data_IF_836457230607
#
_entry.id   IF_836457230607
#
_cell.length_a   1.000
_cell.length_b   1.000
_cell.length_c   1.000
_cell.angle_alpha   90.00
_cell.angle_beta   90.00
_cell.angle_gamma   90.00
#
_symmetry.space_group_name_H-M   'P 1'
#
loop_
_entity.id
_entity.type
_entity.pdbx_description
1 polymer ?
#
# COMPACT_ATOMS: atom_id res chain seq x y z
N UNK A 1 -25.55 -8.57 3.21
CA UNK A 1 -24.78 -8.82 4.10
C UNK A 1 -22.99 -7.48 3.63
N UNK A 2 -23.37 -6.99 4.28
CA UNK A 2 -22.20 -5.43 4.59
C UNK A 2 -20.55 -6.43 4.54
N UNK A 3 -19.67 -6.02 3.58
CA UNK A 3 -18.50 -6.80 3.65
C UNK A 3 -17.64 -5.82 4.47
N UNK A 4 -17.45 -6.27 6.04
CA UNK A 4 -16.36 -5.35 6.57
C UNK A 4 -15.30 -5.03 6.10
N UNK A 5 -14.60 -4.67 5.86
CA UNK A 5 -13.27 -3.78 5.47
C UNK A 5 -12.71 -4.50 3.80
N UNK A 6 -11.83 -3.93 3.11
CA UNK A 6 -11.11 -4.47 2.07
C UNK A 6 -9.87 -5.22 2.17
N UNK A 7 -9.72 -5.92 1.85
CA UNK A 7 -8.21 -6.56 1.88
C UNK A 7 -7.11 -6.48 0.40
N UNK A 8 -6.25 -5.59 0.85
CA UNK A 8 -5.58 -4.85 -0.18
C UNK A 8 -4.00 -5.29 0.14
N UNK A 9 -3.51 -6.35 -1.72
CA UNK A 9 -2.41 -6.61 -1.87
C UNK A 9 -1.29 -5.91 -2.88
N UNK A 10 -0.63 -4.99 -1.84
CA UNK A 10 0.15 -3.40 -2.33
C UNK A 10 1.47 -4.29 -3.08
N UNK A 11 1.48 -3.71 -3.49
CA UNK A 11 3.29 -3.96 -4.68
C UNK A 11 4.31 -3.15 -4.85
N UNK A 12 5.37 -3.28 -3.78
CA UNK A 12 5.29 -1.14 -3.52
C UNK A 12 6.97 -1.74 -4.59
N UNK A 13 7.54 -2.53 -5.15
CA UNK A 13 8.39 -2.86 -6.29
C UNK A 13 7.88 -2.81 -7.23
N UNK A 14 6.75 -3.23 -7.43
CA UNK A 14 6.25 -3.59 -8.88
C UNK A 14 6.65 -5.06 -9.04
N UNK A 15 7.09 -5.32 -10.62
CA UNK A 15 7.50 -6.92 -10.81
C UNK A 15 9.01 -7.12 -10.50
N UNK A 16 9.86 -5.98 -9.95
CA UNK A 16 11.35 -6.34 -10.11
C UNK A 16 11.42 -7.55 -8.64
N UNK A 17 12.40 -8.32 -9.25
CA UNK A 17 12.70 -9.73 -8.14
C UNK A 17 14.15 -9.65 -8.37
N UNK A 18 14.65 -10.37 -7.81
CA UNK A 18 16.47 -11.04 -7.35
C UNK A 18 16.56 -12.05 -8.24
N UNK A 19 15.24 -13.01 -8.61
CA UNK A 19 15.11 -14.14 -8.70
C UNK A 19 14.40 -14.48 -10.07
N UNK A 20 15.08 -15.39 -11.00
CA UNK A 20 14.32 -15.36 -11.87
C UNK A 20 13.78 -17.32 -12.38
N UNK A 21 12.27 -16.83 -11.76
CA UNK A 21 11.72 -18.09 -11.57
C UNK A 21 11.01 -18.94 -12.56
N UNK A 22 11.40 -19.76 -13.21
CA UNK A 22 10.99 -20.63 -14.79
C UNK A 22 9.58 -20.59 -14.65
N UNK A 23 8.86 -20.54 -14.08
CA UNK A 23 7.20 -20.80 -13.52
C UNK A 23 6.41 -19.71 -13.46
N UNK A 24 7.39 -18.19 -12.85
CA UNK A 24 6.63 -16.94 -12.60
C UNK A 24 6.34 -15.95 -13.65
N UNK A 25 5.21 -15.65 -13.85
CA UNK A 25 4.80 -15.02 -14.82
C UNK A 25 4.55 -13.71 -14.50
N UNK A 26 5.16 -13.35 -13.39
CA UNK A 26 5.05 -11.80 -12.68
C UNK A 26 5.80 -11.21 -13.26
N UNK A 27 6.98 -11.82 -13.36
CA UNK A 27 8.37 -10.81 -14.30
C UNK A 27 8.23 -10.11 -15.33
N UNK A 28 7.56 -10.61 -16.15
CA UNK A 28 7.04 -10.05 -17.49
C UNK A 28 6.57 -9.01 -17.45
N UNK A 29 5.57 -8.80 -16.24
CA UNK A 29 5.14 -7.11 -16.04
C UNK A 29 5.67 -6.23 -16.13
N UNK A 30 7.08 -6.22 -16.55
CA UNK A 30 7.93 -5.03 -16.41
C UNK A 30 7.79 -4.62 -17.34
N UNK A 31 7.89 -5.18 -18.43
CA UNK A 31 7.62 -4.73 -19.88
C UNK A 31 6.20 -4.44 -20.16
N UNK A 32 5.58 -4.18 -19.40
CA UNK A 32 4.16 -3.25 -19.48
C UNK A 32 4.61 -2.07 -18.74
N UNK A 33 5.56 -1.54 -18.29
CA UNK A 33 5.66 -0.33 -17.96
C UNK A 33 7.35 0.39 -18.24
N UNK A 34 7.43 0.19 -19.14
CA UNK A 34 9.25 0.72 -19.28
C UNK A 34 9.41 1.89 -18.33
N UNK A 35 8.79 2.61 -18.69
CA UNK A 35 9.04 4.07 -17.82
C UNK A 35 9.28 4.09 -16.50
N UNK A 36 8.56 2.56 -15.85
CA UNK A 36 9.24 2.55 -14.18
C UNK A 36 10.20 2.15 -13.96
N UNK A 37 10.66 1.28 -14.57
CA UNK A 37 12.17 1.04 -14.15
C UNK A 37 13.44 1.24 -14.31
N UNK A 38 12.83 2.78 -14.57
CA UNK A 38 13.98 3.98 -13.71
C UNK A 38 14.05 4.36 -12.46
N UNK A 39 12.21 4.19 -12.04
CA UNK A 39 11.47 4.42 -10.85
C UNK A 39 10.72 3.33 -10.97
N UNK A 40 11.30 2.24 -10.36
CA UNK A 40 10.16 0.99 -10.02
C UNK A 40 9.61 1.02 -8.47
N UNK A 41 10.14 1.77 -7.60
CA UNK A 41 9.66 1.73 -6.37
C UNK A 41 8.73 2.89 -6.28
N UNK A 42 7.88 2.71 -4.98
CA UNK A 42 6.93 3.39 -4.67
C UNK A 42 7.19 4.71 -4.09
N UNK A 43 6.71 5.42 -4.49
CA UNK A 43 7.05 6.95 -3.57
C UNK A 43 6.67 7.05 -2.47
N UNK A 44 7.12 7.71 -1.37
CA UNK A 44 6.54 7.99 0.10
C UNK A 44 5.57 8.81 -0.51
N UNK A 45 4.82 9.59 -1.51
CA UNK A 45 3.39 10.27 -1.35
C UNK A 45 2.51 8.95 -1.87
N UNK A 46 3.50 8.33 -2.65
CA UNK A 46 1.81 7.09 -2.40
C UNK A 46 2.04 6.22 -1.62
N UNK A 47 3.04 6.03 -0.92
CA UNK A 47 2.86 4.92 0.54
C UNK A 47 2.04 5.64 1.12
N UNK A 48 2.25 6.76 2.01
CA UNK A 48 1.51 7.56 2.78
C UNK A 48 0.02 7.86 2.72
N UNK A 49 -0.93 8.00 0.98
CA UNK A 49 -1.80 8.17 0.96
C UNK A 49 -2.55 6.23 0.83
N UNK A 50 -2.03 5.48 -0.01
CA UNK A 50 -2.31 4.10 0.13
C UNK A 50 -2.13 3.71 1.81
N UNK A 51 -1.72 4.31 2.61
CA UNK A 51 -1.96 3.93 4.30
C UNK A 51 -3.44 4.24 4.65
N UNK A 52 -2.98 5.68 4.88
CA UNK A 52 -4.15 6.91 4.83
C UNK A 52 -5.79 5.83 4.04
N UNK A 53 -5.78 5.83 3.06
CA UNK A 53 -6.82 5.10 2.46
C UNK A 53 -7.23 3.83 2.76
N UNK A 54 -6.04 2.80 2.82
CA UNK A 54 -6.85 1.65 3.47
C UNK A 54 -6.94 1.48 4.97
N UNK A 55 -6.67 2.41 5.51
CA UNK A 55 -6.85 2.55 7.02
C UNK A 55 -8.59 3.17 7.20
N UNK A 56 -8.83 4.15 6.37
CA UNK A 56 -10.08 4.19 6.07
C UNK A 56 -10.86 3.47 6.10
N UNK A 57 -10.61 2.85 4.92
CA UNK A 57 -11.38 2.16 4.22
C UNK A 57 -12.20 0.57 5.37
N UNK A 58 -11.23 0.12 6.28
CA UNK A 58 -11.43 -0.67 7.51
C UNK A 58 -12.37 -0.32 8.63
N UNK A 59 -13.32 -1.44 8.68
CA UNK A 59 -13.96 -1.05 10.26
C UNK A 59 -13.71 -1.58 11.71
N UNK A 60 -12.57 -2.26 11.32
CA UNK A 60 -12.08 -2.67 12.43
C UNK A 60 -11.00 -2.31 13.28
N UNK A 61 -10.78 -2.85 14.44
CA UNK A 61 -9.11 -2.53 15.05
C UNK A 61 -7.84 -2.91 14.80
N UNK A 62 -8.14 -3.94 13.91
CA UNK A 62 -6.95 -4.37 13.32
C UNK A 62 -6.95 -4.62 11.86
N UNK A 63 -5.68 -4.38 11.35
CA UNK A 63 -5.64 -3.42 9.60
C UNK A 63 -4.61 -4.77 9.54
N UNK A 64 -4.85 -5.50 8.39
CA UNK A 64 -3.85 -6.24 7.96
C UNK A 64 -3.01 -5.32 6.51
N UNK A 65 -1.97 -5.57 6.47
CA UNK A 65 -0.99 -4.76 4.84
C UNK A 65 -0.52 -5.79 4.95
N UNK A 66 -1.13 -6.41 3.42
CA UNK A 66 -0.28 -7.43 2.52
C UNK A 66 0.79 -6.94 1.50
N UNK A 67 2.15 -7.01 1.24
CA UNK A 67 3.18 -6.88 0.91
C UNK A 67 3.28 -7.61 -0.41
N UNK A 68 3.19 -7.56 -1.29
CA UNK A 68 3.84 -8.45 -2.59
C UNK A 68 4.48 -8.41 -3.59
N UNK A 69 4.62 -9.10 -4.61
CA UNK A 69 5.37 -8.19 -6.16
C UNK A 69 6.31 -8.53 -6.10
N UNK A 70 7.07 -9.14 -7.13
CA UNK A 70 8.69 -9.50 -7.16
C UNK A 70 8.96 -9.86 -6.02
N UNK A 71 9.93 -9.22 -5.92
CA UNK A 71 11.15 -9.28 -4.37
C UNK A 71 10.30 -8.27 -3.59
N UNK A 72 9.26 -8.14 -2.75
CA UNK A 72 9.03 -7.02 -2.01
C UNK A 72 10.02 -6.60 -0.69
N UNK A 73 10.95 -7.31 -0.59
CA UNK A 73 12.30 -7.21 0.64
C UNK A 73 13.06 -6.51 -0.38
N UNK A 74 12.88 -6.60 -2.09
CA UNK A 74 14.13 -5.29 -2.34
C UNK A 74 14.02 -4.04 -1.78
N UNK A 75 12.26 -3.22 -1.23
CA UNK A 75 12.27 -2.27 -0.66
C UNK A 75 13.36 -1.96 0.39
N UNK A 76 13.94 -3.07 0.85
CA UNK A 76 15.06 -3.25 1.56
C UNK A 76 13.97 -2.27 3.68
N UNK A 77 14.82 -2.58 4.46
CA UNK A 77 14.24 -2.46 5.49
C UNK A 77 14.14 -1.27 5.88
N UNK A 78 14.53 0.21 5.44
CA UNK A 78 14.18 1.36 5.25
C UNK A 78 12.45 1.34 4.71
N UNK A 79 12.26 1.26 4.09
CA UNK A 79 10.80 0.82 3.70
C UNK A 79 9.87 0.50 4.99
N UNK A 80 10.36 -0.44 4.91
CA UNK A 80 9.40 -1.10 6.21
C UNK A 80 9.07 -0.42 7.59
N UNK A 81 10.32 0.38 8.32
CA UNK A 81 10.13 0.83 9.51
C UNK A 81 9.80 2.45 8.70
N UNK A 82 9.42 3.10 7.30
CA UNK A 82 8.48 4.20 7.06
C UNK A 82 7.28 3.75 7.04
N UNK A 83 6.74 2.33 6.57
CA UNK A 83 5.46 1.82 6.77
C UNK A 83 5.20 1.92 8.06
N UNK A 84 5.75 1.19 9.42
CA UNK A 84 5.31 1.23 10.11
C UNK A 84 4.94 2.75 10.97
N UNK A 85 6.06 4.08 10.79
CA UNK A 85 6.29 5.16 11.19
C UNK A 85 5.01 5.97 10.91
N UNK A 86 4.67 5.53 9.91
CA UNK A 86 3.48 6.01 8.79
C UNK A 86 1.84 5.68 9.70
N UNK A 87 1.61 4.61 9.75
CA UNK A 87 0.66 3.25 10.21
C UNK A 87 0.25 4.30 11.21
N UNK A 88 1.45 4.16 12.05
CA UNK A 88 1.37 4.99 13.80
C UNK A 88 0.93 6.51 13.86
N UNK A 89 1.56 7.56 13.07
CA UNK A 89 1.11 8.44 12.59
C UNK A 89 -0.31 8.79 12.27
N UNK A 90 -0.79 7.50 10.96
CA UNK A 90 -2.29 8.24 10.55
C UNK A 90 -2.91 7.29 11.78
N UNK A 91 -2.73 6.67 12.25
CA UNK A 91 -3.52 5.52 13.35
C UNK A 91 -4.08 6.74 14.69
N UNK A 92 -2.71 7.83 15.12
CA UNK A 92 -2.36 8.91 16.19
C UNK A 92 -3.70 10.03 15.44
N UNK A 93 -3.56 10.18 14.51
CA UNK A 93 -4.19 11.29 13.87
C UNK A 93 -5.51 10.93 13.82
N UNK A 94 -6.29 9.49 13.27
CA UNK A 94 -7.82 9.12 12.98
C UNK A 94 -8.17 8.75 14.82
N UNK A 95 -7.56 8.57 15.79
CA UNK A 95 -8.04 8.58 17.22
C UNK A 95 -8.06 9.71 17.57
N UNK A 96 -7.51 10.82 17.40
CA UNK A 96 -7.88 12.44 17.71
C UNK A 96 -8.68 13.35 16.82
N UNK A 97 -9.00 12.63 15.87
CA UNK A 97 -10.04 13.48 14.69
C UNK A 97 -11.22 12.13 14.87
N UNK A 98 -11.42 11.09 15.63
CA UNK A 98 -12.94 10.39 15.62
C UNK A 98 -13.48 11.27 15.35
N UNK A 99 -14.36 10.94 14.19
CA UNK A 99 -15.36 11.69 13.78
C UNK A 99 -15.52 13.19 12.74
N UNK A 100 -14.67 12.95 12.00
CA UNK A 100 -14.72 13.78 10.75
C UNK A 100 -14.42 12.80 9.49
N UNK A 101 -14.93 11.80 9.08
CA UNK A 101 -15.14 10.77 7.81
C UNK A 101 -15.96 12.43 7.46
N UNK A 102 -15.16 13.53 6.97
CA UNK A 102 -15.52 14.19 5.74
C UNK A 102 -16.76 13.84 4.98
N UNK A 103 -17.69 14.39 5.62
CA UNK A 103 -19.14 15.00 4.76
C UNK A 103 -18.92 15.92 3.96
N UNK A 104 -18.21 15.48 2.76
CA UNK A 104 -18.46 16.27 1.56
C UNK A 104 -18.86 15.65 0.49
N UNK A 105 -20.30 15.54 0.84
CA UNK A 105 -21.46 15.29 -0.66
C UNK A 105 -22.04 16.78 -0.51
N UNK A 106 -21.48 17.90 -0.95
CA UNK A 106 -22.60 19.15 -1.88
C UNK A 106 -22.93 19.13 -2.55
N UNK A 107 -24.73 18.64 -2.04
CA UNK A 107 -25.87 18.21 -3.36
C UNK A 107 -25.93 17.18 -3.67
N UNK A 108 -27.24 16.84 -3.03
CA UNK A 108 -28.91 16.35 -3.46
C UNK A 108 -29.40 16.42 -2.62
#
# INVERSE_FOLDING_TARGET
MAVAGCHVMAKPGGAICNIDCTYCFYLEKEALYPERNKNWRMSDETLEQFIRQHIAAQSGDRIDFAWQGGEPTMMGLPFFRRVVALCEKVRRWAKNHSCVADERHPGE
#
